data_IF_513408862008
#
_entry.id   IF_513408862008
#
_cell.length_a   1.000
_cell.length_b   1.000
_cell.length_c   1.000
_cell.angle_alpha   90.00
_cell.angle_beta   90.00
_cell.angle_gamma   90.00
#
_symmetry.space_group_name_H-M   'P 1'
#
loop_
_entity.id
_entity.type
_entity.pdbx_description
1 polymer ?
#
# COMPACT_ATOMS: atom_id res chain seq x y z
N UNK A 1 -26.21 -36.12 11.67
CA UNK A 1 -25.19 -37.30 11.15
C UNK A 1 -24.49 -36.16 9.75
N UNK A 2 -23.08 -35.56 10.42
CA UNK A 2 -22.71 -35.18 9.09
C UNK A 2 -21.01 -36.16 8.73
N UNK A 3 -21.35 -35.54 7.45
CA UNK A 3 -20.14 -36.32 7.09
C UNK A 3 -19.22 -35.27 6.90
N UNK A 4 -17.78 -35.88 7.95
CA UNK A 4 -16.61 -35.28 7.75
C UNK A 4 -15.72 -35.95 6.07
N UNK A 5 -15.91 -35.23 5.42
CA UNK A 5 -14.81 -35.76 4.36
C UNK A 5 -13.85 -35.68 4.53
N UNK A 6 -13.22 -36.93 4.94
CA UNK A 6 -11.66 -37.71 5.46
C UNK A 6 -10.99 -37.22 3.74
N UNK A 7 -10.10 -36.17 4.11
CA UNK A 7 -8.95 -35.77 2.91
C UNK A 7 -8.06 -37.39 3.49
N UNK A 8 -7.81 -38.32 1.25
CA UNK A 8 -6.92 -38.96 1.26
C UNK A 8 -5.44 -38.71 1.92
N UNK A 9 -4.78 -39.45 3.00
CA UNK A 9 -3.95 -39.14 3.42
C UNK A 9 -2.78 -39.94 2.85
N UNK A 10 -2.19 -38.98 1.58
CA UNK A 10 -1.62 -39.63 0.28
C UNK A 10 0.10 -39.30 1.01
N UNK A 11 0.89 -40.10 1.39
CA UNK A 11 2.01 -40.22 1.93
C UNK A 11 3.37 -39.24 1.82
N UNK A 12 3.95 -38.62 2.11
CA UNK A 12 5.35 -37.71 2.14
C UNK A 12 5.08 -36.48 1.11
N UNK A 13 4.43 -35.69 0.97
CA UNK A 13 4.77 -34.19 0.73
C UNK A 13 5.28 -34.19 2.30
N UNK A 14 6.93 -33.52 1.78
CA UNK A 14 7.40 -32.82 2.96
C UNK A 14 6.54 -31.84 3.00
N UNK A 15 6.12 -31.64 4.53
CA UNK A 15 6.33 -30.13 5.53
C UNK A 15 6.47 -28.95 4.73
N UNK A 16 5.92 -28.52 3.82
CA UNK A 16 6.23 -26.82 3.50
C UNK A 16 6.26 -26.49 4.65
N UNK A 17 7.36 -25.81 5.57
CA UNK A 17 7.22 -24.69 6.44
C UNK A 17 6.58 -24.03 5.47
N UNK A 18 5.16 -23.40 5.99
CA UNK A 18 4.99 -22.43 5.34
C UNK A 18 5.37 -20.80 6.35
N UNK A 19 6.45 -20.18 6.02
CA UNK A 19 7.05 -19.02 6.10
C UNK A 19 5.71 -18.07 6.54
N UNK A 20 6.49 -17.15 7.27
CA UNK A 20 5.47 -15.55 7.71
C UNK A 20 5.40 -14.99 7.04
N UNK A 21 4.30 -14.64 6.27
CA UNK A 21 3.41 -13.51 5.32
C UNK A 21 3.26 -12.68 6.35
N UNK A 22 3.31 -11.35 6.12
CA UNK A 22 3.25 -9.76 6.91
C UNK A 22 2.59 -8.76 5.79
N UNK A 23 1.27 -8.93 5.44
CA UNK A 23 0.48 -8.39 4.87
C UNK A 23 0.33 -7.03 5.08
N UNK A 24 0.88 -5.94 6.06
CA UNK A 24 0.59 -4.87 6.28
C UNK A 24 1.79 -4.34 6.07
N UNK A 25 3.10 -4.20 6.06
CA UNK A 25 3.96 -3.22 5.98
C UNK A 25 3.40 -1.76 5.39
N UNK A 26 3.83 -0.93 6.24
CA UNK A 26 3.83 0.34 5.69
C UNK A 26 4.92 1.48 5.09
N UNK A 27 5.62 1.57 3.89
CA UNK A 27 6.99 1.79 3.18
C UNK A 27 6.81 3.08 3.23
N UNK A 28 7.38 4.27 3.89
CA UNK A 28 7.10 5.77 3.99
C UNK A 28 8.46 6.35 2.95
N UNK A 29 8.03 7.36 2.09
CA UNK A 29 9.35 8.02 1.52
C UNK A 29 9.74 9.72 3.22
N UNK A 30 11.67 9.20 2.44
CA UNK A 30 12.04 10.03 3.50
C UNK A 30 11.64 11.80 3.11
N UNK A 31 11.62 11.73 1.81
CA UNK A 31 11.21 13.19 1.04
C UNK A 31 10.22 12.55 -0.53
N UNK A 32 9.18 14.20 -0.42
CA UNK A 32 7.93 13.79 -1.54
C UNK A 32 8.90 13.93 -3.18
N UNK A 33 10.02 15.00 -2.86
CA UNK A 33 11.06 14.21 -4.13
C UNK A 33 11.25 13.07 -4.38
N UNK A 34 10.91 11.99 -3.54
CA UNK A 34 11.36 10.62 -4.07
C UNK A 34 10.57 10.46 -5.01
N UNK A 35 9.70 10.76 -5.05
CA UNK A 35 8.52 10.66 -6.34
C UNK A 35 8.82 11.40 -8.24
N UNK A 36 9.51 12.23 -7.92
CA UNK A 36 9.83 13.03 -8.92
C UNK A 36 9.91 12.35 -10.54
N UNK A 37 11.16 11.46 -10.17
CA UNK A 37 11.19 10.81 -11.48
C UNK A 37 9.91 10.33 -12.38
N UNK A 38 9.34 9.97 -11.42
CA UNK A 38 7.93 9.35 -12.47
C UNK A 38 6.43 10.64 -12.14
N UNK A 39 6.48 11.98 -11.97
CA UNK A 39 5.84 12.74 -11.87
C UNK A 39 6.15 13.58 -12.99
N UNK A 40 5.03 14.26 -13.61
CA UNK A 40 5.23 15.02 -14.92
C UNK A 40 5.81 16.51 -14.11
N UNK A 41 6.67 17.25 -14.85
CA UNK A 41 6.65 18.62 -14.14
C UNK A 41 5.96 19.55 -13.76
N UNK A 42 4.65 19.62 -14.03
CA UNK A 42 3.50 20.44 -13.55
C UNK A 42 3.07 19.91 -12.53
N UNK A 43 3.58 18.33 -12.06
CA UNK A 43 2.66 17.83 -10.75
C UNK A 43 4.44 17.67 -9.77
N UNK A 44 5.49 18.20 -10.19
CA UNK A 44 6.39 18.45 -9.26
C UNK A 44 6.17 20.18 -8.52
N UNK A 45 6.53 20.82 -9.61
CA UNK A 45 5.79 22.13 -9.22
C UNK A 45 4.90 22.67 -8.52
N UNK A 46 3.42 21.69 -9.02
CA UNK A 46 2.48 22.09 -7.85
C UNK A 46 2.28 21.52 -6.56
N UNK A 47 3.60 20.56 -6.29
CA UNK A 47 3.82 19.90 -4.65
C UNK A 47 4.62 20.66 -4.06
N UNK A 48 5.65 21.46 -5.07
CA UNK A 48 6.34 22.29 -4.25
C UNK A 48 5.93 23.44 -3.63
N UNK A 49 5.17 24.07 -4.37
CA UNK A 49 3.93 25.55 -4.46
C UNK A 49 3.50 24.89 -3.40
N UNK A 50 1.88 23.68 -3.32
CA UNK A 50 1.18 23.77 -2.81
C UNK A 50 0.76 22.40 -2.01
N UNK A 51 1.97 21.95 -2.31
CA UNK A 51 1.88 20.51 -1.04
C UNK A 51 0.82 19.25 -1.83
N UNK A 52 0.79 18.12 -1.54
CA UNK A 52 -0.15 16.88 -2.25
C UNK A 52 -1.57 17.18 -1.35
N UNK A 53 -2.04 18.22 -0.50
CA UNK A 53 -2.87 18.65 -0.04
C UNK A 53 -3.82 17.34 0.57
N UNK A 54 -3.51 16.30 0.91
CA UNK A 54 -4.30 14.97 0.87
C UNK A 54 -5.42 15.15 1.44
N UNK A 55 -6.85 14.59 0.82
CA UNK A 55 -7.80 14.49 1.38
C UNK A 55 -8.35 13.46 2.52
N UNK A 56 -8.46 14.27 4.00
CA UNK A 56 -8.81 13.61 4.85
C UNK A 56 -10.20 13.83 4.99
N UNK A 57 -11.18 12.65 4.43
CA UNK A 57 -12.58 13.28 4.85
C UNK A 57 -12.82 13.01 6.33
N UNK A 58 -14.01 13.40 6.99
CA UNK A 58 -14.55 13.43 8.21
C UNK A 58 -13.18 13.91 9.02
N UNK A 59 -11.89 14.87 9.00
CA UNK A 59 -11.57 15.02 10.17
C UNK A 59 -11.28 16.06 9.80
N UNK A 60 -11.26 16.89 10.69
CA UNK A 60 -11.10 18.42 10.71
C UNK A 60 -10.63 18.46 12.22
N UNK A 61 -8.95 18.91 11.78
CA UNK A 61 -7.80 19.14 13.39
C UNK A 61 -7.17 17.99 13.09
N UNK A 62 -6.79 18.19 14.13
CA UNK A 62 -5.28 17.19 14.68
C UNK A 62 -5.44 15.69 14.57
N UNK A 63 -4.76 14.67 14.30
CA UNK A 63 -5.02 13.64 14.10
C UNK A 63 -4.52 13.03 15.50
N UNK A 64 -5.49 12.15 16.35
CA UNK A 64 -5.00 11.58 17.61
C UNK A 64 -4.27 10.22 17.31
N UNK A 65 -3.22 9.79 18.47
CA UNK A 65 -2.78 10.98 19.37
C UNK A 65 -1.87 11.85 19.05
N UNK A 66 -1.56 13.09 19.64
CA UNK A 66 -1.11 14.35 18.91
C UNK A 66 0.70 14.06 19.81
N UNK A 67 0.70 13.09 20.75
CA UNK A 67 1.80 13.01 21.25
C UNK A 67 2.75 11.69 20.68
N UNK A 68 2.44 10.99 19.77
CA UNK A 68 2.93 10.04 19.09
C UNK A 68 3.32 10.76 17.33
N UNK A 69 4.24 11.31 17.11
CA UNK A 69 4.57 11.14 16.01
C UNK A 69 4.95 10.58 14.91
N UNK A 70 4.08 10.29 13.88
CA UNK A 70 3.73 9.44 12.49
C UNK A 70 2.87 8.09 13.08
N UNK A 71 2.45 8.56 14.69
CA UNK A 71 1.88 7.08 14.95
C UNK A 71 2.63 6.28 15.30
N UNK A 72 4.23 6.09 15.64
CA UNK A 72 5.04 4.79 15.45
C UNK A 72 5.39 5.05 16.56
N UNK A 73 6.40 3.47 16.76
CA UNK A 73 6.65 3.25 17.99
C UNK A 73 8.09 3.49 17.92
N UNK A 74 8.90 3.91 19.25
CA UNK A 74 10.21 4.93 19.21
C UNK A 74 11.43 3.80 18.34
N UNK A 75 11.04 2.47 18.45
CA UNK A 75 11.99 1.61 17.64
C UNK A 75 12.22 1.60 16.28
N UNK A 76 10.66 1.57 16.00
CA UNK A 76 10.45 2.17 14.70
C UNK A 76 11.63 3.03 13.74
N UNK A 77 11.83 4.12 14.44
CA UNK A 77 12.59 5.32 13.60
C UNK A 77 13.77 4.45 13.24
N UNK A 78 14.32 4.75 11.88
CA UNK A 78 15.82 4.56 11.39
C UNK A 78 16.75 5.27 12.21
N UNK A 79 17.89 4.69 12.64
CA UNK A 79 18.98 5.30 13.48
C UNK A 79 19.95 6.81 12.13
N UNK A 80 19.42 6.32 11.27
CA UNK A 80 20.07 7.18 10.06
C UNK A 80 19.35 8.16 9.46
N UNK A 81 18.33 8.83 10.57
CA UNK A 81 17.18 9.37 10.17
C UNK A 81 16.15 9.24 8.95
N UNK A 82 14.90 10.46 9.08
CA UNK A 82 14.18 9.71 8.07
C UNK A 82 12.81 9.13 9.20
N UNK A 83 11.23 9.45 8.77
CA UNK A 83 10.10 8.83 8.78
C UNK A 83 10.22 7.26 9.39
N UNK A 84 9.69 6.66 10.36
CA UNK A 84 9.32 5.26 10.58
C UNK A 84 8.86 3.99 8.83
N UNK A 85 9.62 3.19 8.59
CA UNK A 85 8.86 2.97 7.20
C UNK A 85 10.14 3.68 6.34
N UNK A 86 10.74 4.21 5.81
CA UNK A 86 11.68 5.06 5.40
C UNK A 86 13.05 4.43 4.95
N UNK A 87 13.06 3.25 5.59
CA UNK A 87 14.44 2.68 5.63
C UNK A 87 14.65 1.22 5.10
N UNK A 88 14.91 0.98 4.07
CA UNK A 88 14.85 -0.55 3.90
C UNK A 88 15.71 -1.55 4.39
N UNK A 89 17.01 -0.96 4.54
CA UNK A 89 17.99 -1.84 5.58
C UNK A 89 17.62 -2.43 6.84
N UNK A 90 17.12 -1.21 7.19
CA UNK A 90 16.54 -0.96 8.69
C UNK A 90 15.32 -2.24 8.97
N UNK A 91 14.33 -1.54 7.84
CA UNK A 91 12.82 -2.91 7.78
C UNK A 91 13.37 -4.17 7.44
N UNK A 92 14.53 -4.45 6.53
CA UNK A 92 15.16 -5.77 6.59
C UNK A 92 15.40 -6.06 8.15
N UNK A 93 15.99 -5.61 8.50
CA UNK A 93 17.25 -6.09 10.05
C UNK A 93 16.11 -6.07 11.24
N UNK A 94 15.18 -5.46 11.18
CA UNK A 94 14.25 -5.05 12.21
C UNK A 94 13.06 -5.50 12.41
N UNK A 95 12.42 -6.30 10.91
CA UNK A 95 11.22 -6.64 10.74
C UNK A 95 10.87 -7.87 9.87
N UNK A 96 11.78 -7.96 8.60
CA UNK A 96 12.00 -9.42 8.04
C UNK A 96 12.61 -10.53 8.65
N UNK A 97 14.00 -10.19 8.96
CA UNK A 97 14.73 -11.04 9.33
C UNK A 97 14.60 -11.13 10.56
N UNK A 98 14.45 -10.32 11.72
CA UNK A 98 14.15 -10.54 12.84
C UNK A 98 12.57 -11.23 13.30
N UNK A 99 11.97 -11.48 12.71
CA UNK A 99 10.69 -12.28 12.34
C UNK A 99 10.53 -13.49 11.91
N UNK A 100 11.35 -13.56 11.06
CA UNK A 100 11.86 -14.80 9.70
C UNK A 100 10.34 -14.61 8.81
N UNK A 101 10.14 -13.37 8.23
CA UNK A 101 9.27 -13.16 7.42
C UNK A 101 9.55 -13.56 5.88
N UNK A 102 9.23 -14.54 5.67
CA UNK A 102 9.01 -14.94 4.07
C UNK A 102 8.40 -14.52 2.99
N UNK A 103 7.69 -13.23 3.08
CA UNK A 103 6.80 -12.63 2.42
C UNK A 103 6.57 -11.54 3.11
N UNK A 104 6.35 -10.28 2.72
CA UNK A 104 5.92 -9.21 3.39
C UNK A 104 5.15 -8.42 2.29
N UNK A 105 4.05 -8.05 2.44
CA UNK A 105 3.27 -6.64 1.00
C UNK A 105 3.09 -5.77 1.87
N UNK A 106 3.41 -4.43 0.70
CA UNK A 106 3.49 -3.20 0.87
C UNK A 106 2.35 -2.94 1.06
N UNK A 107 1.78 -1.64 2.18
CA UNK A 107 0.82 -1.21 2.21
C UNK A 107 0.80 0.63 2.19
N UNK A 108 1.48 1.44 1.54
CA UNK A 108 1.73 2.42 1.23
C UNK A 108 0.48 3.59 1.62
N UNK A 109 0.51 4.34 3.04
CA UNK A 109 -0.61 5.11 3.05
C UNK A 109 -0.47 6.60 2.35
N UNK A 110 -0.69 6.21 1.47
CA UNK A 110 -0.50 7.74 0.31
C UNK A 110 -1.03 7.50 -1.03
N UNK A 111 -1.80 8.36 -1.41
CA UNK A 111 -2.42 8.08 -2.64
C UNK A 111 -3.89 9.50 -2.95
N UNK A 112 -4.70 9.59 -1.94
CA UNK A 112 -5.38 10.62 -2.16
C UNK A 112 -5.15 12.07 -1.87
N UNK A 113 -5.45 12.40 -3.25
CA UNK A 113 -5.72 14.21 -2.82
C UNK A 113 -6.97 15.06 -3.27
N UNK A 114 -7.10 16.10 -3.21
CA UNK A 114 -8.55 16.63 -3.71
C UNK A 114 -8.48 16.77 -5.22
N UNK A 115 -7.12 16.73 -5.96
CA UNK A 115 -7.24 16.96 -7.20
C UNK A 115 -6.93 15.56 -8.02
N UNK A 116 -8.26 14.95 -8.30
CA UNK A 116 -8.06 13.99 -9.02
C UNK A 116 -6.83 13.28 -9.95
N UNK A 117 -6.76 13.91 -10.79
CA UNK A 117 -5.94 14.09 -11.47
C UNK A 117 -4.26 14.21 -11.03
N UNK A 118 -3.85 14.84 -9.89
CA UNK A 118 -2.83 15.00 -9.33
C UNK A 118 -2.75 13.64 -8.58
N UNK A 119 -3.92 12.77 -7.87
CA UNK A 119 -4.60 11.71 -7.56
C UNK A 119 -4.12 10.76 -7.96
N UNK A 120 -4.27 10.20 -9.46
CA UNK A 120 -3.72 9.23 -10.18
C UNK A 120 -2.26 9.45 -10.41
N UNK A 121 -1.56 10.61 -11.01
CA UNK A 121 -0.06 11.49 -10.73
C UNK A 121 0.51 10.37 -9.64
N UNK A 122 0.06 11.01 -8.74
CA UNK A 122 0.69 10.56 -7.15
C UNK A 122 0.69 9.15 -7.14
N UNK A 123 -0.61 8.49 -7.24
CA UNK A 123 -0.52 7.00 -7.26
C UNK A 123 0.71 6.27 -8.14
N UNK A 124 0.36 6.57 -9.14
CA UNK A 124 1.34 5.80 -10.16
C UNK A 124 2.76 6.32 -9.83
N UNK A 125 3.19 7.37 -9.37
CA UNK A 125 4.49 7.57 -8.78
C UNK A 125 4.57 6.81 -7.66
N UNK A 126 3.73 6.25 -6.99
CA UNK A 126 3.80 5.59 -5.94
C UNK A 126 4.14 3.90 -5.90
N UNK A 127 3.45 3.52 -6.71
CA UNK A 127 3.40 2.35 -7.56
C UNK A 127 4.71 2.10 -8.13
N UNK A 128 5.27 3.15 -8.69
CA UNK A 128 7.03 2.72 -9.32
C UNK A 128 7.87 2.97 -8.29
N UNK A 129 7.61 3.66 -7.21
CA UNK A 129 8.79 4.21 -6.30
C UNK A 129 8.71 2.57 -5.36
N UNK A 130 7.57 1.85 -5.24
CA UNK A 130 7.54 0.94 -4.96
C UNK A 130 8.70 -0.47 -4.95
N UNK A 131 8.49 -0.21 -6.21
CA UNK A 131 9.21 -1.17 -7.39
C UNK A 131 10.55 -0.96 -7.08
N UNK A 132 10.98 0.45 -7.49
CA UNK A 132 12.16 0.45 -7.26
C UNK A 132 13.17 0.79 -6.38
N UNK A 133 12.66 1.33 -5.15
CA UNK A 133 13.23 1.34 -4.07
C UNK A 133 12.58 0.14 -3.20
N UNK A 134 11.99 -0.87 -3.13
CA UNK A 134 11.21 -1.88 -2.11
C UNK A 134 11.54 -2.94 -2.43
N UNK A 135 10.99 -3.45 -3.15
CA UNK A 135 10.36 -4.92 -4.65
C UNK A 135 11.43 -5.12 -5.28
N UNK A 136 12.21 -4.43 -6.23
CA UNK A 136 13.48 -4.70 -6.26
C UNK A 136 15.16 -5.30 -5.41
N UNK A 137 15.17 -4.55 -4.78
CA UNK A 137 16.47 -4.89 -4.26
C UNK A 137 15.98 -5.58 -3.06
N UNK A 138 14.73 -5.87 -2.52
CA UNK A 138 14.05 -7.07 -1.74
C UNK A 138 13.14 -8.22 -2.45
N UNK A 139 13.71 -9.35 -2.32
CA UNK A 139 12.74 -10.10 -3.17
C UNK A 139 11.51 -11.03 -2.25
N UNK A 140 11.82 -10.79 -1.10
CA UNK A 140 10.38 -11.52 0.02
C UNK A 140 9.33 -9.91 -0.15
N UNK A 141 9.90 -9.08 -0.71
CA UNK A 141 8.52 -7.61 -0.91
C UNK A 141 7.51 -8.25 -1.95
N UNK A 142 6.42 -7.60 -2.32
CA UNK A 142 5.63 -7.54 -3.21
C UNK A 142 4.89 -5.98 -2.82
N UNK A 143 4.76 -5.43 -3.96
CA UNK A 143 3.31 -4.08 -3.73
C UNK A 143 2.23 -4.47 -4.07
N UNK A 144 1.55 -3.62 -3.13
CA UNK A 144 -0.13 -2.92 -3.37
C UNK A 144 0.25 -1.80 -4.44
N UNK A 145 -1.17 -2.11 -5.49
CA UNK A 145 -1.57 -1.03 -6.37
C UNK A 145 -2.06 -0.16 -5.69
N UNK A 146 -1.83 0.92 -5.71
CA UNK A 146 -2.45 1.95 -4.97
C UNK A 146 -2.79 2.61 -6.11
N UNK A 147 -4.34 3.51 -6.07
CA UNK A 147 -5.02 3.72 -6.68
C UNK A 147 -6.04 5.43 -6.76
N UNK A 148 -6.34 5.86 -7.50
CA UNK A 148 -7.16 6.97 -7.25
C UNK A 148 -8.20 6.78 -7.29
N UNK A 149 -9.07 6.27 -5.79
CA UNK A 149 -9.95 5.74 -6.00
C UNK A 149 -11.32 6.70 -6.05
N UNK A 150 -11.38 7.87 -5.92
CA UNK A 150 -12.44 8.85 -6.06
C UNK A 150 -12.75 8.94 -7.39
N UNK A 151 -11.85 8.83 -8.17
CA UNK A 151 -12.08 8.64 -10.12
C UNK A 151 -11.65 7.52 -10.50
N UNK A 152 -13.06 6.22 -11.00
CA UNK A 152 -12.90 4.92 -10.95
C UNK A 152 -12.24 4.70 -12.02
N UNK A 153 -12.69 5.93 -13.25
CA UNK A 153 -11.70 5.54 -14.31
C UNK A 153 -10.23 5.38 -14.67
N UNK A 154 -9.78 6.45 -13.51
CA UNK A 154 -8.39 6.77 -13.55
C UNK A 154 -7.66 5.56 -12.78
N UNK A 155 -8.54 4.72 -11.74
CA UNK A 155 -8.06 3.60 -10.60
C UNK A 155 -8.18 2.40 -11.39
N UNK A 156 -9.13 2.32 -12.82
CA UNK A 156 -8.59 1.19 -13.67
C UNK A 156 -8.28 1.10 -14.77
N UNK A 157 -7.64 2.25 -14.96
CA UNK A 157 -5.95 2.34 -15.78
C UNK A 157 -5.30 2.34 -15.34
N UNK A 158 -4.85 2.72 -13.98
CA UNK A 158 -4.17 2.16 -13.39
C UNK A 158 -3.81 0.79 -12.45
N UNK A 159 -5.13 -0.03 -12.37
CA UNK A 159 -4.97 -1.60 -12.24
C UNK A 159 -4.85 -1.94 -13.60
N UNK A 160 -5.14 -1.98 -14.79
CA UNK A 160 -4.77 -2.53 -16.01
C UNK A 160 -3.26 -2.36 -16.33
N UNK A 161 -2.80 -1.20 -16.00
CA UNK A 161 -1.14 -1.00 -16.05
C UNK A 161 -0.38 -2.11 -15.51
N UNK A 162 -1.06 -2.30 -13.82
CA UNK A 162 0.04 -3.46 -13.55
C UNK A 162 -0.72 -4.90 -13.45
N UNK A 163 -1.94 -4.81 -14.36
CA UNK A 163 -2.36 -6.62 -14.57
C UNK A 163 -0.66 -7.60 -15.35
N UNK A 164 -0.73 -8.29 -14.47
CA UNK A 164 0.21 -9.38 -15.15
C UNK A 164 1.37 -9.17 -14.65
N UNK A 165 1.46 -8.38 -13.67
CA UNK A 165 2.89 -7.97 -13.44
C UNK A 165 3.10 -8.48 -11.67
N UNK A 166 4.10 -9.65 -11.28
CA UNK A 166 4.20 -10.65 -10.59
C UNK A 166 4.36 -9.76 -8.69
N UNK A 167 4.89 -8.56 -9.46
CA UNK A 167 5.32 -7.91 -8.25
C UNK A 167 4.29 -7.53 -7.41
N UNK A 168 2.98 -6.91 -8.40
CA UNK A 168 1.86 -6.38 -7.23
C UNK A 168 1.14 -7.66 -7.05
N UNK A 169 0.38 -7.65 -6.04
CA UNK A 169 -0.34 -8.64 -5.44
C UNK A 169 -1.52 -8.50 -4.77
N UNK A 170 -2.13 -7.21 -4.59
CA UNK A 170 -3.36 -6.38 -4.36
C UNK A 170 -3.20 -5.29 -4.85
N UNK A 171 -4.77 -4.44 -5.17
CA UNK A 171 -5.19 -3.00 -4.77
C UNK A 171 -5.17 -2.95 -3.52
N UNK A 172 -4.91 -2.06 -3.19
CA UNK A 172 -5.05 -1.06 -1.98
C UNK A 172 -5.93 0.21 -1.99
N UNK A 173 -6.79 0.17 -1.17
CA UNK A 173 -7.75 1.22 -0.85
C UNK A 173 -8.01 1.45 0.55
N UNK A 174 -8.35 2.47 0.85
CA UNK A 174 -8.46 3.31 1.94
C UNK A 174 -9.79 3.03 2.87
N UNK A 175 -10.52 2.40 3.97
CA UNK A 175 -11.24 2.44 4.36
C UNK A 175 -11.88 4.10 4.27
N UNK A 176 -11.49 5.42 4.57
CA UNK A 176 -11.77 6.70 4.20
C UNK A 176 -12.13 7.32 2.48
N UNK A 177 -13.51 7.17 2.64
CA UNK A 177 -13.46 7.53 0.63
C UNK A 177 -14.71 8.53 0.86
N UNK A 178 -15.01 9.29 0.44
CA UNK A 178 -16.34 10.38 0.00
C UNK A 178 -17.72 9.28 0.03
N UNK A 179 -17.70 8.37 -0.29
CA UNK A 179 -18.73 7.67 -0.04
C UNK A 179 -18.51 5.88 0.35
N UNK A 180 -19.26 5.50 1.08
CA UNK A 180 -19.59 4.19 1.44
C UNK A 180 -18.44 3.00 0.13
N UNK A 181 -18.09 2.28 0.74
CA UNK A 181 -17.05 1.40 -0.67
C UNK A 181 -18.30 0.80 -1.21
N UNK A 182 -19.34 0.73 -0.24
CA UNK A 182 -20.41 -0.90 -0.91
C UNK A 182 -21.52 0.31 -2.45
N UNK A 183 -21.13 1.46 -2.45
CA UNK A 183 -21.50 2.55 -3.79
C UNK A 183 -20.88 1.85 -4.89
N UNK A 184 -21.95 1.97 -6.16
CA UNK A 184 -22.35 1.82 -7.43
C UNK A 184 -20.75 2.48 -8.27
N UNK A 185 -20.43 3.55 -7.49
CA UNK A 185 -19.01 4.61 -8.40
C UNK A 185 -17.90 3.39 -7.51
N UNK A 186 -17.63 2.64 -6.74
CA UNK A 186 -16.54 2.10 -6.73
C UNK A 186 -16.14 0.64 -7.71
N UNK A 187 -17.45 0.16 -8.01
CA UNK A 187 -17.83 -1.37 -8.88
C UNK A 187 -16.92 -1.30 -9.73
N UNK A 188 -16.85 -0.36 -10.89
CA UNK A 188 -15.69 -0.54 -11.49
C UNK A 188 -14.23 -0.66 -11.28
N UNK A 189 -13.55 -0.19 -10.11
CA UNK A 189 -12.72 -0.61 -9.27
C UNK A 189 -12.63 -2.44 -9.20
N UNK A 190 -13.27 -2.93 -8.57
CA UNK A 190 -14.32 -3.92 -8.02
C UNK A 190 -14.10 -5.14 -9.10
N UNK A 191 -14.41 -4.63 -10.59
CA UNK A 191 -14.38 -5.43 -11.43
C UNK A 191 -13.15 -5.45 -12.48
N UNK A 192 -12.32 -4.28 -12.24
CA UNK A 192 -10.90 -4.58 -12.59
C UNK A 192 -10.03 -5.45 -12.05
N UNK A 193 -9.94 -4.72 -10.62
CA UNK A 193 -9.49 -6.44 -10.17
C UNK A 193 -9.58 -7.55 -10.33
N UNK A 194 -10.78 -7.49 -10.02
CA UNK A 194 -11.44 -9.14 -10.10
C UNK A 194 -10.78 -10.02 -11.45
N UNK A 195 -11.01 -9.12 -12.39
CA UNK A 195 -10.18 -9.18 -14.03
C UNK A 195 -8.72 -9.62 -14.29
N UNK A 196 -8.36 -8.69 -13.16
CA UNK A 196 -6.90 -8.59 -13.00
C UNK A 196 -6.18 -9.76 -12.39
N UNK A 197 -7.14 -10.84 -11.02
CA UNK A 197 -6.83 -11.81 -10.35
C UNK A 197 -6.75 -10.90 -9.25
N UNK A 198 -6.52 -9.56 -8.87
CA UNK A 198 -5.70 -8.84 -7.67
C UNK A 198 -7.44 -8.91 -6.76
N UNK A 199 -7.17 -9.67 -5.55
CA UNK A 199 -8.05 -8.90 -4.04
C UNK A 199 -7.75 -7.44 -3.94
N UNK A 200 -8.82 -7.01 -3.26
CA UNK A 200 -9.02 -5.97 -2.78
C UNK A 200 -8.43 -5.76 -0.88
N UNK A 201 -7.32 -5.13 -0.56
CA UNK A 201 -7.29 -4.41 0.47
C UNK A 201 -7.75 -3.63 0.98
N UNK A 202 -8.07 -3.75 2.44
CA UNK A 202 -8.76 -2.29 2.86
C UNK A 202 -8.08 -1.70 3.78
N UNK A 203 -7.15 -0.45 3.51
CA UNK A 203 -6.51 -0.19 4.77
C UNK A 203 -7.61 0.25 5.40
N UNK A 204 -7.71 0.33 7.07
CA UNK A 204 -8.52 0.36 7.59
C UNK A 204 -8.43 1.85 8.56
N UNK A 205 -6.54 2.47 8.50
CA UNK A 205 -6.20 3.28 9.00
C UNK A 205 -6.19 3.33 10.45
N UNK A 206 -5.63 3.83 11.40
CA UNK A 206 -6.07 4.45 12.43
C UNK A 206 -7.08 3.60 13.48
N UNK A 207 -6.96 2.56 13.40
CA UNK A 207 -8.04 2.06 14.73
C UNK A 207 -7.87 3.26 15.98
N UNK A 208 -9.07 3.73 16.04
CA UNK A 208 -8.74 4.44 17.45
C UNK A 208 -9.96 3.81 18.33
N UNK A 209 -9.18 2.85 19.36
CA UNK A 209 -9.54 1.91 20.41
C UNK A 209 -9.65 3.02 21.65
#
# INVERSE_FOLDING_TARGET
MSDVLERPNDGKAGVVQAGIVDCDIHPTMKSKTELYPWLAERWRKHLEEYGAQPRVPFTTGTQYPKAAPATARRDSWPPNGGPPGSDLAFMQAQLLDANDIALGILAPLSGATRNTDLGAAYCHAVNEWQVENWVKPEPRLRACVTVAHEDPDLAVEEIALRAGDPRFVQVLMPSKTNEPLGRKRYWPIYAAAQASGFPIGIQIGRAHV
#
